data_IF_849896953896
#
_entry.id   IF_849896953896
#
_cell.length_a   1.000
_cell.length_b   1.000
_cell.length_c   1.000
_cell.angle_alpha   90.00
_cell.angle_beta   90.00
_cell.angle_gamma   90.00
#
_symmetry.space_group_name_H-M   'P 1'
#
loop_
_entity.id
_entity.type
_entity.pdbx_description
1 polymer ?
#
# COMPACT_ATOMS: atom_id res chain seq x y z
N UNK A 1 7.72 0.55 6.16
CA UNK A 1 8.27 1.06 5.22
C UNK A 1 9.44 0.10 4.26
N UNK A 2 10.28 0.02 5.54
CA UNK A 2 12.04 -0.65 4.81
C UNK A 2 11.80 -1.45 4.11
N UNK A 3 10.70 -2.42 4.44
CA UNK A 3 10.79 -3.86 3.40
C UNK A 3 9.76 -3.93 2.47
N UNK A 4 9.07 -2.99 1.98
CA UNK A 4 8.37 -2.87 1.01
C UNK A 4 9.45 -1.91 -0.08
N UNK A 5 10.58 -0.98 0.41
CA UNK A 5 11.24 -0.75 -0.23
C UNK A 5 12.56 -1.46 -0.64
N UNK A 6 12.66 -2.13 0.00
CA UNK A 6 13.71 -3.24 0.00
C UNK A 6 13.33 -4.15 -1.42
N UNK A 7 12.38 -4.55 -1.29
CA UNK A 7 11.78 -5.38 -1.86
C UNK A 7 11.41 -4.77 -3.43
N UNK A 8 11.04 -3.32 -3.63
CA UNK A 8 10.65 -2.98 -4.84
C UNK A 8 12.09 -2.75 -5.35
N UNK A 9 12.91 -2.49 -4.51
CA UNK A 9 14.71 -2.17 -5.34
C UNK A 9 14.99 -3.51 -5.72
N UNK A 10 14.73 -4.32 -5.06
CA UNK A 10 15.26 -5.88 -5.60
C UNK A 10 14.59 -6.70 -6.99
N UNK A 11 13.13 -6.11 -7.48
CA UNK A 11 12.24 -6.60 -8.21
C UNK A 11 11.44 -7.44 -7.67
N UNK A 12 11.39 -7.43 -6.21
CA UNK A 12 11.03 -8.71 -5.43
C UNK A 12 9.31 -8.09 -5.10
N UNK A 13 8.45 -9.36 -4.71
CA UNK A 13 7.20 -8.95 -4.48
C UNK A 13 6.59 -8.79 -2.73
N UNK A 14 5.75 -8.35 -2.20
CA UNK A 14 5.32 -8.65 -1.08
C UNK A 14 4.04 -8.71 -0.80
N UNK A 15 3.26 -9.29 -0.19
CA UNK A 15 2.21 -9.68 -0.05
C UNK A 15 2.06 -8.93 1.53
N UNK A 16 1.15 -8.16 1.36
CA UNK A 16 1.25 -7.17 3.04
C UNK A 16 -0.26 -8.18 3.29
N UNK A 17 -1.07 -8.57 4.77
CA UNK A 17 -2.14 -8.79 4.97
C UNK A 17 -2.05 -8.28 6.76
N UNK A 18 -3.38 -8.27 7.19
CA UNK A 18 -3.79 -8.16 8.36
C UNK A 18 -5.41 -9.64 8.44
N UNK A 19 -5.47 -9.23 10.42
CA UNK A 19 -6.57 -10.61 9.99
C UNK A 19 -8.14 -10.39 9.33
N UNK A 20 -8.57 -9.59 9.09
CA UNK A 20 -9.53 -9.37 8.18
C UNK A 20 -9.19 -8.97 6.73
N UNK A 21 -7.90 -8.25 6.73
CA UNK A 21 -7.44 -7.43 5.63
C UNK A 21 -8.07 -6.01 5.19
N UNK A 22 -9.00 -5.40 6.42
CA UNK A 22 -9.63 -4.41 5.92
C UNK A 22 -9.01 -2.90 6.59
N UNK A 23 -8.83 -3.20 7.93
CA UNK A 23 -8.38 -1.67 8.63
C UNK A 23 -6.21 -1.52 8.31
N UNK A 24 -5.90 -2.71 9.57
CA UNK A 24 -4.38 -2.38 8.98
C UNK A 24 -3.36 -2.47 8.11
N UNK A 25 -3.89 -3.34 6.97
CA UNK A 25 -3.19 -3.54 5.42
C UNK A 25 -3.45 -2.58 4.39
N UNK A 26 -4.83 -2.48 4.34
CA UNK A 26 -5.42 -0.87 3.19
C UNK A 26 -4.55 0.23 4.41
N UNK A 27 -4.34 0.41 5.16
CA UNK A 27 -3.85 1.69 5.89
C UNK A 27 -2.42 1.98 5.65
N UNK A 28 -1.41 0.57 5.51
CA UNK A 28 -0.01 0.78 5.31
C UNK A 28 0.11 0.93 4.07
N UNK A 29 -0.56 0.22 3.15
CA UNK A 29 -0.53 -0.06 1.65
C UNK A 29 -0.64 1.72 1.46
N UNK A 30 -1.75 2.77 1.57
CA UNK A 30 -2.21 3.99 1.71
C UNK A 30 -0.85 4.61 1.74
N UNK A 31 -0.52 4.92 3.26
CA UNK A 31 0.70 4.78 3.56
C UNK A 31 2.01 5.21 2.90
N UNK A 32 1.86 3.60 1.68
CA UNK A 32 3.20 3.81 1.49
C UNK A 32 2.88 4.44 -0.16
N UNK A 33 1.51 4.19 -0.62
CA UNK A 33 1.68 5.16 -1.82
C UNK A 33 1.52 6.33 -1.68
N UNK A 34 1.13 6.94 -0.91
CA UNK A 34 1.53 8.67 -0.51
C UNK A 34 2.72 8.83 -0.36
N UNK A 35 3.24 8.27 0.33
CA UNK A 35 4.94 8.35 0.56
C UNK A 35 5.73 8.23 -1.29
N UNK A 36 5.26 6.97 -1.12
CA UNK A 36 6.77 6.15 -3.16
C UNK A 36 6.05 7.24 -3.96
N UNK A 37 4.45 7.58 -4.40
CA UNK A 37 3.96 8.45 -5.69
C UNK A 37 3.46 9.51 -5.25
N UNK A 38 4.49 10.01 -4.67
CA UNK A 38 3.67 11.78 -3.71
C UNK A 38 2.29 12.16 -4.15
N UNK A 39 1.49 10.87 -3.60
CA UNK A 39 0.01 11.71 -3.31
C UNK A 39 -0.77 11.79 -2.55
N UNK A 40 -1.72 12.90 -2.77
CA UNK A 40 -2.30 13.48 -1.38
C UNK A 40 -3.04 11.70 -0.57
N UNK A 41 -3.74 12.01 0.67
CA UNK A 41 -4.56 10.95 1.17
C UNK A 41 -5.57 10.47 0.67
N UNK A 42 -6.33 11.31 -0.14
CA UNK A 42 -7.41 11.41 -0.93
C UNK A 42 -7.25 10.24 -2.68
N UNK A 43 -5.98 10.73 -2.68
CA UNK A 43 -5.47 10.01 -4.21
C UNK A 43 -4.95 8.63 -3.97
N UNK A 44 -4.34 8.25 -2.80
CA UNK A 44 -3.64 7.57 -2.52
C UNK A 44 -4.87 6.42 -2.12
N UNK A 45 -6.09 6.76 -1.70
CA UNK A 45 -6.70 5.82 -1.07
C UNK A 45 -7.90 5.82 -1.98
N UNK A 46 -8.28 6.53 -3.58
CA UNK A 46 -9.03 6.83 -4.13
C UNK A 46 -7.91 5.26 -5.58
N UNK A 47 -6.90 5.36 -5.53
CA UNK A 47 -5.64 4.62 -5.99
C UNK A 47 -6.02 3.09 -5.39
N UNK A 48 -5.74 2.80 -4.18
CA UNK A 48 -5.81 1.61 -3.70
C UNK A 48 -7.37 1.17 -3.33
N UNK A 49 -8.30 1.58 -3.35
CA UNK A 49 -9.59 1.28 -3.66
C UNK A 49 -9.93 0.85 -4.83
N UNK A 50 -9.29 1.17 -6.01
CA UNK A 50 -9.68 0.78 -7.52
C UNK A 50 -9.41 -0.57 -7.63
N UNK A 51 -7.92 -0.31 -7.18
CA UNK A 51 -7.34 -1.75 -7.26
C UNK A 51 -7.69 -2.89 -6.35
N UNK A 52 -9.07 -2.62 -5.02
CA UNK A 52 -9.39 -3.94 -4.19
C UNK A 52 -11.00 -4.06 -4.87
N UNK A 53 -11.14 -4.96 -5.18
CA UNK A 53 -12.60 -5.20 -5.55
C UNK A 53 -13.67 -5.61 -4.59
N UNK A 54 -13.36 -5.54 -2.93
CA UNK A 54 -14.39 -5.28 -1.96
C UNK A 54 -13.83 -4.33 -0.92
#
# INVERSE_FOLDING_TARGET
MVILEKARLSNGRVFIHCLAGISRSPALAVAYIMRHLSLSVDDAYRYIKARRSH
#
